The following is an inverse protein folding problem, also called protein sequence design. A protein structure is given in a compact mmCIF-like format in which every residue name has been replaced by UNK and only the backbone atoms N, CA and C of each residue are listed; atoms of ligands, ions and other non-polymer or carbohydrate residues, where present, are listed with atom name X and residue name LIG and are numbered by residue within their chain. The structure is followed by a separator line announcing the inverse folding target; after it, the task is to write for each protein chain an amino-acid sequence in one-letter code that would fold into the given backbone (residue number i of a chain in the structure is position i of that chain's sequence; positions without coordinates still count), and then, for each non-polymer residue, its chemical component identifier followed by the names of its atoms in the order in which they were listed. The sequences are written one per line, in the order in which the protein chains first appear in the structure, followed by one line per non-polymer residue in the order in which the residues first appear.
data_IF_780980859418
#
_entry.id   IF_780980859418
#
_cell.length_a   1.000
_cell.length_b   1.000
_cell.length_c   1.000
_cell.angle_alpha   90.00
_cell.angle_beta   90.00
_cell.angle_gamma   90.00
#
_symmetry.space_group_name_H-M   'P 1'
#
loop_
_entity.id
_entity.type
_entity.pdbx_description
1 polymer ?
#
# COMPACT_ATOMS: atom_id res chain seq x y z
N UNK A 1 13.81 10.73 25.21
CA UNK A 1 12.60 11.04 26.78
C UNK A 1 12.19 11.91 26.12
N UNK A 2 10.94 11.63 25.35
CA UNK A 2 10.20 12.52 24.34
C UNK A 2 8.85 12.35 25.38
N UNK A 3 8.83 13.66 26.05
CA UNK A 3 7.79 13.52 26.81
C UNK A 3 6.38 13.67 25.79
N UNK A 4 5.11 13.00 26.47
CA UNK A 4 3.67 12.99 25.86
C UNK A 4 3.13 14.32 26.27
N UNK A 5 3.49 14.93 25.57
CA UNK A 5 2.51 16.47 25.56
C UNK A 5 1.14 16.36 25.57
N UNK A 6 0.46 16.84 26.43
CA UNK A 6 -0.70 16.67 26.59
C UNK A 6 -1.49 17.08 24.84
N UNK A 7 -2.19 16.15 24.53
CA UNK A 7 -2.97 17.35 23.57
C UNK A 7 -4.02 17.77 23.72
N UNK A 8 -3.49 19.03 23.13
CA UNK A 8 -4.51 20.16 23.24
C UNK A 8 -5.01 20.71 21.83
N UNK A 9 -6.14 20.67 21.67
CA UNK A 9 -6.57 21.06 20.53
C UNK A 9 -5.35 22.39 19.53
N UNK A 10 -4.94 23.29 20.29
CA UNK A 10 -4.75 24.60 20.12
C UNK A 10 -3.02 23.69 19.30
N UNK A 11 -2.84 22.51 19.84
CA UNK A 11 -1.31 22.54 19.50
C UNK A 11 -1.06 22.20 18.01
N UNK A 12 -2.20 21.29 17.01
CA UNK A 12 -2.63 21.85 15.86
C UNK A 12 -2.47 23.01 14.82
N UNK A 13 -2.92 23.93 15.34
CA UNK A 13 -3.14 25.03 14.87
C UNK A 13 -1.65 25.99 15.03
N UNK A 14 -0.89 25.41 16.10
CA UNK A 14 0.47 26.13 16.70
C UNK A 14 1.39 25.57 15.83
N UNK A 15 1.33 24.22 15.09
CA UNK A 15 2.28 23.36 14.38
C UNK A 15 2.24 23.84 12.79
N UNK A 16 0.73 24.15 12.37
CA UNK A 16 0.55 24.73 11.41
C UNK A 16 0.97 26.55 10.82
N UNK A 17 0.64 27.13 11.80
CA UNK A 17 1.63 28.46 11.81
C UNK A 17 2.79 28.54 11.81
N UNK A 18 3.49 27.79 12.28
CA UNK A 18 5.06 27.54 12.40
C UNK A 18 5.86 26.83 11.01
N UNK A 19 4.63 26.18 10.83
CA UNK A 19 5.09 25.31 9.52
C UNK A 19 4.76 26.12 8.65
N UNK A 20 3.78 26.77 7.81
CA UNK A 20 3.20 27.70 7.07
C UNK A 20 4.38 29.01 6.95
N UNK A 21 5.29 29.67 8.19
CA UNK A 21 5.93 30.46 8.20
C UNK A 21 7.63 30.00 8.00
N UNK A 22 7.80 28.89 8.31
CA UNK A 22 9.10 28.37 7.86
C UNK A 22 9.25 28.00 6.27
N UNK A 23 8.06 27.80 5.73
CA UNK A 23 7.99 26.94 4.41
C UNK A 23 7.13 28.18 3.46
N UNK A 24 7.03 29.59 4.15
CA UNK A 24 6.61 30.66 3.12
C UNK A 24 6.65 30.55 1.72
N UNK A 25 8.17 30.71 1.42
CA UNK A 25 8.38 30.94 -0.13
C UNK A 25 8.46 29.66 -0.61
N UNK A 26 8.75 28.68 -0.61
CA UNK A 26 8.67 27.04 -1.15
C UNK A 26 7.19 26.82 -1.17
N UNK A 27 5.95 27.20 -0.26
CA UNK A 27 4.99 27.24 -0.93
C UNK A 27 4.29 28.52 -1.76
N UNK A 28 4.92 29.51 -1.77
CA UNK A 28 4.60 30.87 -2.65
C UNK A 28 5.41 30.20 -4.10
N UNK A 29 5.72 29.59 -3.74
CA UNK A 29 6.64 28.66 -5.72
C UNK A 29 5.99 28.08 -6.15
N UNK A 30 5.52 26.86 -5.07
CA UNK A 30 4.66 26.29 -5.49
C UNK A 30 3.05 26.38 -5.72
N UNK A 31 2.14 27.25 -5.00
CA UNK A 31 1.31 28.46 -5.86
C UNK A 31 1.82 29.23 -7.12
N UNK A 32 2.38 29.74 -7.55
CA UNK A 32 2.73 30.65 -8.66
C UNK A 32 2.93 29.15 -9.83
N UNK A 33 3.64 28.20 -9.26
CA UNK A 33 3.49 26.64 -10.08
C UNK A 33 2.40 26.29 -10.73
N UNK A 34 1.28 25.81 -10.18
CA UNK A 34 0.02 25.58 -9.99
C UNK A 34 -0.67 26.51 -11.04
N UNK A 35 -0.50 27.82 -11.04
CA UNK A 35 -0.77 29.36 -11.78
C UNK A 35 -0.52 29.06 -13.09
N UNK A 36 1.00 29.07 -13.21
CA UNK A 36 1.84 29.18 -14.82
C UNK A 36 1.91 28.04 -15.86
N UNK A 37 1.86 26.98 -14.80
CA UNK A 37 1.86 25.47 -15.75
C UNK A 37 0.53 24.69 -15.67
N UNK A 38 0.50 24.11 -16.91
CA UNK A 38 -0.96 23.05 -17.46
C UNK A 38 -0.56 21.84 -16.47
N UNK A 39 -1.79 21.49 -16.14
CA UNK A 39 -1.56 20.01 -15.28
C UNK A 39 -0.26 20.22 -14.08
N UNK A 40 -0.28 20.94 -13.78
CA UNK A 40 0.01 21.37 -12.31
C UNK A 40 -1.19 21.79 -10.96
N UNK A 41 -1.60 20.14 -10.53
CA UNK A 41 -2.57 21.04 -9.29
C UNK A 41 -1.78 20.73 -7.79
N UNK A 42 -2.13 21.39 -6.90
CA UNK A 42 -1.29 21.43 -5.87
C UNK A 42 -2.75 20.90 -4.39
N UNK A 43 -2.44 20.75 -3.87
CA UNK A 43 -3.20 20.42 -2.56
C UNK A 43 -2.36 20.86 -1.45
N UNK A 44 -3.05 22.02 -0.60
CA UNK A 44 -2.66 22.65 0.27
C UNK A 44 -2.47 21.82 1.39
N UNK A 45 -1.07 22.31 2.30
CA UNK A 45 -0.57 22.17 3.46
C UNK A 45 -1.92 21.85 4.76
N UNK A 46 -2.08 20.54 4.77
CA UNK A 46 -3.27 20.49 6.44
C UNK A 46 -4.25 19.59 5.73
N UNK A 47 -4.48 19.05 4.41
CA UNK A 47 -5.39 18.18 3.76
C UNK A 47 -4.99 16.87 4.26
N UNK A 48 -3.87 16.41 4.48
CA UNK A 48 -3.90 14.59 4.45
C UNK A 48 -2.22 14.22 3.89
N UNK A 49 -1.64 13.48 4.55
CA UNK A 49 -0.84 12.47 4.14
C UNK A 49 -0.66 12.20 2.21
N UNK A 50 -0.09 12.89 1.73
CA UNK A 50 0.52 12.51 0.27
C UNK A 50 -0.18 11.30 -0.51
N UNK A 51 0.03 10.42 0.17
CA UNK A 51 -0.09 8.62 -0.20
C UNK A 51 -2.00 8.57 -0.16
N UNK A 52 -1.91 9.18 0.89
CA UNK A 52 -4.08 9.14 1.62
C UNK A 52 -4.50 9.66 0.56
N UNK A 53 -4.33 11.10 0.34
CA UNK A 53 -4.69 11.92 -0.73
C UNK A 53 -4.87 11.41 -2.33
N UNK A 54 -3.57 10.90 -2.41
CA UNK A 54 -3.62 10.11 -3.77
C UNK A 54 -5.31 9.18 -3.96
N UNK A 55 -5.37 8.24 -2.75
CA UNK A 55 -6.21 7.05 -2.58
C UNK A 55 -7.48 7.98 -2.87
N UNK A 56 -8.09 8.99 -2.12
CA UNK A 56 -8.88 9.13 -2.49
C UNK A 56 -9.57 10.31 -2.76
N UNK A 57 -8.80 11.20 -3.23
CA UNK A 57 -9.04 12.06 -4.26
C UNK A 57 -8.29 12.40 -5.86
N UNK A 58 -7.26 11.95 -5.71
CA UNK A 58 -6.24 11.76 -7.15
C UNK A 58 -6.68 10.87 -8.19
N UNK A 59 -6.98 9.80 -7.50
CA UNK A 59 -7.01 8.21 -8.09
C UNK A 59 -8.07 8.30 -9.12
N UNK A 60 -7.64 7.70 -10.30
CA UNK A 60 -9.21 7.55 -11.29
C UNK A 60 -9.23 6.40 -11.77
N UNK A 61 -8.58 5.39 -11.06
CA UNK A 61 -8.73 3.81 -11.95
C UNK A 61 -8.49 3.44 -13.22
N UNK A 62 -9.04 4.62 -13.86
CA UNK A 62 -9.06 4.64 -15.44
C UNK A 62 -9.04 5.90 -15.83
N UNK A 63 -8.63 6.46 -17.24
CA UNK A 63 -8.60 7.65 -17.44
C UNK A 63 -9.82 7.89 -18.83
N UNK A 64 -10.02 8.85 -19.03
CA UNK A 64 -10.90 9.21 -20.03
C UNK A 64 -10.40 10.36 -20.47
N UNK A 65 -9.63 10.35 -21.66
CA UNK A 65 -8.81 11.81 -22.21
C UNK A 65 -8.95 11.68 -23.90
N UNK A 66 -9.44 12.97 -24.49
CA UNK A 66 -9.32 12.52 -25.96
C UNK A 66 -10.32 11.17 -26.66
N UNK A 67 -11.30 10.90 -26.28
CA UNK A 67 -12.24 9.30 -26.10
C UNK A 67 -11.39 8.50 -26.03
N UNK A 68 -10.36 8.57 -25.67
CA UNK A 68 -9.72 7.30 -24.92
C UNK A 68 -9.85 6.80 -23.75
N UNK A 69 -9.80 5.60 -23.41
CA UNK A 69 -9.65 4.94 -22.40
C UNK A 69 -8.43 4.41 -21.95
N UNK A 70 -7.77 4.66 -20.87
CA UNK A 70 -6.45 3.41 -20.36
C UNK A 70 -6.21 3.33 -18.93
N UNK A 71 -6.04 2.29 -18.31
CA UNK A 71 -5.81 2.21 -16.68
C UNK A 71 -4.91 3.62 -16.15
N UNK A 72 -5.20 3.93 -15.22
CA UNK A 72 -4.53 4.90 -13.93
C UNK A 72 -2.94 4.15 -14.21
N UNK A 73 -2.00 4.83 -13.70
CA UNK A 73 -0.45 4.52 -13.54
C UNK A 73 0.23 5.41 -13.04
N UNK A 74 0.91 5.62 -11.84
CA UNK A 74 1.53 6.80 -11.58
C UNK A 74 3.04 6.67 -10.62
N UNK A 75 4.04 7.18 -11.14
CA UNK A 75 5.68 7.06 -10.07
C UNK A 75 5.29 8.13 -9.63
N UNK A 76 5.61 8.31 -8.60
CA UNK A 76 6.28 9.88 -7.54
C UNK A 76 7.31 9.71 -7.07
N UNK A 77 7.28 10.87 -5.96
CA UNK A 77 8.57 10.89 -5.42
C UNK A 77 8.76 10.68 -3.82
N UNK A 78 7.45 10.14 -3.93
CA UNK A 78 6.87 9.29 -2.14
C UNK A 78 7.30 7.94 -2.49
N UNK A 79 8.17 7.33 -1.51
CA UNK A 79 8.05 6.03 -1.35
C UNK A 79 7.08 5.30 -1.52
N UNK A 80 6.07 5.96 -0.71
CA UNK A 80 4.75 5.19 -0.43
C UNK A 80 3.33 5.69 -1.49
N UNK A 81 3.70 5.97 -2.26
CA UNK A 81 2.82 5.79 -3.63
C UNK A 81 2.54 4.55 -4.20
N UNK A 82 3.04 3.81 -3.82
CA UNK A 82 3.05 1.93 -4.20
C UNK A 82 1.41 1.83 -3.28
N UNK A 83 0.78 2.39 -2.11
CA UNK A 83 -0.42 2.84 -1.75
C UNK A 83 -1.50 2.39 -2.70
N UNK A 84 -1.32 2.94 -3.67
CA UNK A 84 -2.55 3.14 -4.60
C UNK A 84 -2.51 1.33 -5.48
N UNK A 85 -1.65 0.76 -5.22
CA UNK A 85 -1.67 -0.34 -6.35
C UNK A 85 -2.71 -1.18 -5.30
N UNK A 86 -3.37 -0.97 -4.25
CA UNK A 86 -3.77 -1.36 -3.18
C UNK A 86 -6.11 -1.92 -3.81
N UNK A 87 -5.62 -0.38 -5.13
CA UNK A 87 -6.91 0.56 -5.84
C UNK A 87 -7.18 -0.52 -6.79
N UNK A 88 -6.05 -0.67 -7.38
CA UNK A 88 -5.44 -1.66 -9.19
C UNK A 88 -4.63 -0.70 -9.83
N UNK A 89 -4.00 0.73 -9.37
CA UNK A 89 -3.70 1.61 -10.28
C UNK A 89 -2.10 1.24 -9.93
N UNK A 90 -1.61 0.77 -11.02
CA UNK A 90 0.21 0.36 -11.33
C UNK A 90 0.88 1.93 -10.97
N UNK A 91 1.54 1.29 -10.04
CA UNK A 91 2.40 3.34 -9.60
C UNK A 91 3.30 2.45 -8.28
N UNK A 92 4.52 3.18 -8.39
CA UNK A 92 5.93 2.77 -7.37
C UNK A 92 6.80 4.33 -7.22
N UNK A 93 7.14 4.74 -6.25
CA UNK A 93 8.63 5.74 -6.24
C UNK A 93 9.58 5.42 -7.05
N UNK A 94 9.84 6.65 -7.33
CA UNK A 94 11.15 6.97 -8.12
C UNK A 94 11.88 8.21 -7.39
N UNK A 95 12.91 8.99 -7.90
CA UNK A 95 13.53 9.77 -8.10
C UNK A 95 13.23 10.84 -8.40
N UNK A 96 13.44 12.46 -8.10
CA UNK A 96 13.36 13.12 -8.54
C UNK A 96 13.45 13.49 -10.09
N UNK A 97 14.69 13.08 -10.31
CA UNK A 97 14.68 13.57 -11.45
C UNK A 97 14.27 12.47 -12.62
N UNK A 98 13.88 11.42 -12.43
CA UNK A 98 12.98 10.83 -13.08
C UNK A 98 12.12 11.00 -13.76
N UNK A 99 11.43 11.68 -12.25
CA UNK A 99 10.01 12.33 -12.22
C UNK A 99 9.77 13.88 -12.78
N UNK A 100 10.68 14.12 -12.88
CA UNK A 100 10.98 15.28 -13.90
C UNK A 100 11.40 14.96 -15.14
N UNK A 101 12.02 14.07 -15.61
CA UNK A 101 11.60 13.00 -16.89
C UNK A 101 10.70 13.05 -17.54
N UNK A 102 9.78 12.12 -16.49
CA UNK A 102 8.48 12.09 -17.16
C UNK A 102 7.79 13.10 -17.55
N UNK A 103 7.76 14.12 -16.68
CA UNK A 103 6.86 15.34 -16.77
C UNK A 103 7.55 15.70 -18.34
N UNK A 104 8.51 15.83 -18.44
CA UNK A 104 8.99 16.30 -19.74
C UNK A 104 8.28 15.24 -21.20
N UNK A 105 8.30 14.25 -20.61
CA UNK A 105 7.42 13.60 -21.70
C UNK A 105 8.63 11.91 -22.55
N UNK A 106 9.54 11.88 -21.10
CA UNK A 106 10.16 10.37 -21.17
C UNK A 106 9.39 9.47 -20.61
N UNK A 107 9.47 8.17 -20.94
CA UNK A 107 9.12 7.53 -20.37
C UNK A 107 10.00 6.94 -19.16
N UNK A 108 9.88 6.25 -18.44
CA UNK A 108 10.46 5.63 -17.17
C UNK A 108 11.04 3.91 -18.05
N UNK A 109 12.53 3.85 -17.80
CA UNK A 109 13.00 2.56 -17.94
C UNK A 109 13.05 1.80 -16.78
N UNK A 110 12.45 0.74 -17.13
CA UNK A 110 11.80 -0.49 -16.28
C UNK A 110 12.60 -1.34 -16.67
N UNK A 111 13.46 -2.70 -16.60
CA UNK A 111 13.44 -3.90 -16.83
C UNK A 111 11.99 -4.89 -16.60
N UNK A 112 12.06 -5.47 -17.27
CA UNK A 112 10.90 -6.80 -17.33
C UNK A 112 10.92 -7.06 -16.01
N UNK A 113 10.45 -7.17 -14.78
CA UNK A 113 10.32 -7.64 -13.43
C UNK A 113 9.84 -9.16 -13.79
N UNK A 114 10.18 -10.00 -12.68
CA UNK A 114 9.46 -11.14 -12.58
C UNK A 114 8.22 -10.78 -11.32
N UNK A 115 7.25 -11.24 -11.87
CA UNK A 115 6.05 -11.22 -11.03
C UNK A 115 5.66 -12.43 -10.25
N UNK A 116 5.77 -12.27 -8.89
CA UNK A 116 5.64 -13.15 -7.88
C UNK A 116 3.99 -13.47 -7.58
N UNK A 117 3.09 -14.50 -7.91
CA UNK A 117 1.58 -14.15 -7.45
C UNK A 117 1.61 -14.71 -5.90
N UNK A 118 0.88 -13.79 -5.22
CA UNK A 118 0.70 -14.25 -3.72
C UNK A 118 -0.90 -14.77 -3.73
N UNK A 119 -1.10 -15.92 -3.35
CA UNK A 119 -2.37 -16.60 -3.38
C UNK A 119 -2.86 -16.61 -2.01
N UNK A 120 -3.49 -15.78 -1.91
CA UNK A 120 -4.58 -15.69 -0.72
C UNK A 120 -6.09 -16.49 -0.87
N UNK A 121 -5.84 -17.73 0.55
CA UNK A 121 -6.95 -18.27 0.65
C UNK A 121 -7.26 -18.61 2.16
N UNK A 122 -8.60 -19.12 2.65
CA UNK A 122 -9.46 -19.25 3.85
C UNK A 122 -9.92 -17.95 3.81
N UNK A 123 -10.14 -17.92 5.23
CA UNK A 123 -10.97 -16.48 5.76
C UNK A 123 -9.84 -16.68 7.07
N UNK A 124 -10.24 -15.17 7.48
CA UNK A 124 -9.26 -14.65 8.63
C UNK A 124 -10.29 -14.70 9.96
N UNK A 125 -9.56 -15.40 11.41
CA UNK A 125 -10.19 -15.40 12.27
C UNK A 125 -10.53 -14.06 12.86
N UNK A 126 -12.19 -14.38 13.47
CA UNK A 126 -12.59 -13.15 13.78
C UNK A 126 -11.70 -12.37 14.55
N UNK A 127 -10.70 -13.00 15.54
CA UNK A 127 -10.28 -12.31 16.27
C UNK A 127 -9.02 -11.12 15.84
N UNK A 128 -8.50 -11.79 14.71
CA UNK A 128 -7.49 -10.68 13.82
C UNK A 128 -7.84 -9.81 13.37
N UNK A 129 -7.18 -8.70 13.42
CA UNK A 129 -7.40 -7.06 12.89
C UNK A 129 -6.67 -7.34 11.24
N UNK A 130 -7.36 -5.95 10.81
CA UNK A 130 -6.60 -5.64 9.43
C UNK A 130 -4.97 -5.59 9.74
N UNK A 131 -4.41 -5.02 10.73
CA UNK A 131 -3.03 -4.88 10.79
C UNK A 131 -2.35 -6.37 11.19
N UNK A 132 -3.23 -7.31 11.60
CA UNK A 132 -2.41 -8.61 11.70
C UNK A 132 -2.07 -9.39 10.26
N UNK A 133 -3.14 -8.83 9.49
CA UNK A 133 -3.37 -9.62 8.23
C UNK A 133 -2.23 -9.38 7.47
N UNK A 134 -2.19 -7.96 7.10
CA UNK A 134 -1.15 -7.37 6.75
C UNK A 134 0.41 -7.31 7.26
N UNK A 135 0.53 -7.01 8.76
CA UNK A 135 2.08 -7.93 8.96
C UNK A 135 1.75 -9.34 9.15
N UNK A 136 1.10 -9.93 8.47
CA UNK A 136 1.08 -11.83 8.34
C UNK A 136 1.52 -11.74 6.86
N UNK A 137 1.09 -11.07 5.91
CA UNK A 137 2.00 -10.98 4.46
C UNK A 137 3.15 -10.57 4.31
N UNK A 138 3.33 -9.34 5.10
CA UNK A 138 4.51 -8.52 4.93
C UNK A 138 6.11 -9.70 5.44
N UNK A 139 5.46 -10.02 6.87
CA UNK A 139 6.62 -10.93 7.16
C UNK A 139 6.69 -12.63 6.14
N UNK A 140 5.60 -13.12 5.85
CA UNK A 140 6.01 -13.87 4.69
C UNK A 140 7.00 -13.79 3.75
N UNK A 141 6.48 -12.54 2.96
CA UNK A 141 6.80 -12.21 1.59
C UNK A 141 8.44 -12.11 1.73
N UNK A 142 8.90 -11.30 2.81
CA UNK A 142 10.01 -10.59 3.23
C UNK A 142 11.06 -11.90 3.93
N UNK A 143 10.59 -13.17 3.95
CA UNK A 143 10.79 -14.41 4.40
C UNK A 143 11.28 -15.30 2.79
N UNK A 144 10.12 -14.76 2.11
CA UNK A 144 10.15 -15.16 0.88
C UNK A 144 11.59 -14.88 -0.20
N UNK A 145 11.49 -13.44 -0.19
CA UNK A 145 12.95 -12.47 -0.54
C UNK A 145 12.02 -12.34 -2.20
N UNK A 146 11.51 -11.18 -1.75
CA UNK A 146 10.31 -10.90 -3.19
C UNK A 146 10.93 -9.40 -3.74
N UNK A 147 12.70 -8.95 -3.31
CA UNK A 147 13.09 -7.94 -3.52
C UNK A 147 13.32 -7.54 -5.30
N UNK A 148 13.23 -6.43 -5.48
CA UNK A 148 12.88 -6.70 -6.69
C UNK A 148 12.36 -6.85 -7.72
N UNK A 149 10.80 -6.97 -7.38
CA UNK A 149 10.43 -8.43 -8.04
C UNK A 149 8.92 -7.37 -7.80
N UNK A 150 8.06 -7.91 -8.82
CA UNK A 150 6.43 -7.34 -8.59
C UNK A 150 6.02 -8.01 -7.49
N UNK A 151 4.98 -7.94 -6.63
CA UNK A 151 3.98 -9.27 -5.92
C UNK A 151 2.56 -8.45 -6.52
N UNK A 152 1.91 -9.70 -7.15
CA UNK A 152 0.38 -9.46 -7.45
C UNK A 152 -0.33 -10.60 -6.65
N UNK A 153 -1.58 -9.96 -6.08
CA UNK A 153 -2.46 -11.09 -5.10
C UNK A 153 -3.09 -11.36 -5.79
N UNK A 154 -3.53 -12.85 -5.30
CA UNK A 154 -4.84 -13.36 -6.24
C UNK A 154 -5.65 -14.30 -5.16
N UNK A 155 -6.10 -15.16 -6.01
CA UNK A 155 -6.93 -16.50 -5.26
C UNK A 155 -8.60 -15.85 -4.23
N UNK A 156 -9.03 -16.91 -3.92
CA UNK A 156 -10.16 -16.60 -3.31
C UNK A 156 -10.63 -15.85 -1.92
N UNK A 157 -9.34 -15.47 -1.04
CA UNK A 157 -9.14 -14.93 0.00
C UNK A 157 -8.84 -13.43 -0.22
N UNK A 158 -8.99 -12.60 -1.29
CA UNK A 158 -8.53 -11.28 -2.00
C UNK A 158 -9.92 -10.48 -1.89
N UNK A 159 -11.29 -11.41 -2.13
CA UNK A 159 -12.23 -10.87 -1.84
C UNK A 159 -13.10 -10.57 -0.68
N UNK A 160 -11.97 -11.10 0.85
CA UNK A 160 -12.78 -10.98 2.04
C UNK A 160 -11.66 -9.39 2.38
N UNK A 161 -10.36 -9.21 1.44
CA UNK A 161 -10.32 -7.93 1.78
C UNK A 161 -10.54 -6.61 1.85
N UNK A 162 -10.96 -5.58 2.32
CA UNK A 162 -11.29 -4.28 1.91
C UNK A 162 -10.26 -3.59 1.33
N UNK A 163 -10.72 -2.45 0.48
CA UNK A 163 -10.32 -1.54 0.11
C UNK A 163 -8.54 -0.72 0.95
N UNK A 164 -9.56 -0.85 2.31
CA UNK A 164 -8.62 0.08 2.73
C UNK A 164 -7.39 -1.22 3.57
N UNK A 165 -7.58 -2.57 3.63
CA UNK A 165 -6.33 -3.77 3.86
C UNK A 165 -5.84 -3.85 2.75
N UNK A 166 -5.98 -3.73 1.39
CA UNK A 166 -5.09 -3.66 0.22
C UNK A 166 -4.41 -2.64 0.21
N UNK A 167 -4.67 -1.73 0.27
CA UNK A 167 -3.84 -0.52 0.47
C UNK A 167 -3.17 -0.34 1.52
N UNK A 168 -3.26 -0.67 2.54
CA UNK A 168 -2.36 -1.31 3.58
C UNK A 168 -1.52 -2.28 3.17
N UNK A 169 -1.61 -3.44 2.64
CA UNK A 169 -1.01 -4.10 2.50
C UNK A 169 0.50 -3.68 1.02
N UNK A 170 0.01 -2.82 0.30
CA UNK A 170 0.59 -2.33 -0.50
C UNK A 170 1.31 -1.03 -0.35
N UNK A 171 0.98 -0.37 0.65
CA UNK A 171 1.60 0.60 1.38
C UNK A 171 3.34 0.26 1.77
N UNK A 172 2.79 -1.13 2.49
CA UNK A 172 4.22 -1.86 3.14
C UNK A 172 5.02 -2.61 2.02
N UNK A 173 5.20 -2.32 0.60
CA UNK A 173 5.59 -2.86 0.33
C UNK A 173 7.52 -2.14 -0.29
N UNK A 174 7.43 -1.34 0.73
CA UNK A 174 9.17 -0.74 0.85
C UNK A 174 9.64 -1.96 1.66
N UNK A 175 8.58 -2.75 2.86
CA UNK A 175 9.23 -3.18 3.79
C UNK A 175 9.42 -4.76 4.10
N UNK A 176 9.05 -5.02 2.85
CA UNK A 176 9.37 -6.33 2.31
C UNK A 176 10.29 -6.61 1.02
N UNK A 177 10.44 -5.36 0.42
CA UNK A 177 11.49 -5.02 -0.60
C UNK A 177 10.94 -5.37 -2.27
N UNK A 178 10.17 -5.64 -2.32
CA UNK A 178 9.13 -5.60 -3.59
C UNK A 178 9.22 -4.15 -4.08
N UNK A 179 9.15 -3.83 -5.22
CA UNK A 179 9.03 -2.53 -6.07
C UNK A 179 7.64 -2.15 -6.25
N UNK A 180 6.65 -2.94 -6.20
CA UNK A 180 4.99 -2.95 -6.27
C UNK A 180 4.57 -4.42 -5.61
N UNK A 181 3.21 -3.98 -5.14
CA UNK A 181 2.45 -5.31 -4.63
C UNK A 181 0.95 -4.93 -5.15
N UNK A 182 0.24 -5.35 -6.19
CA UNK A 182 -0.63 -5.23 -6.99
C UNK A 182 -1.96 -5.79 -6.58
N UNK A 183 -3.04 -5.45 -6.44
CA UNK A 183 -3.94 -5.50 -6.56
C UNK A 183 -5.32 -5.26 -7.33
N UNK A 184 -5.43 -6.32 -8.57
CA UNK A 184 -6.29 -6.01 -9.29
C UNK A 184 -7.71 -5.50 -9.36
N UNK A 185 -8.17 -4.91 -10.20
CA UNK A 185 -9.23 -4.05 -9.83
C UNK A 185 -10.30 -5.41 -9.92
N UNK A 186 -11.24 -5.21 -8.69
CA UNK A 186 -12.64 -6.20 -8.56
C UNK A 186 -13.86 -5.79 -8.57
N UNK A 187 -15.12 -6.34 -8.27
CA UNK A 187 -15.94 -5.54 -7.86
C UNK A 187 -15.58 -5.33 -6.23
N UNK A 188 -14.73 -5.54 -5.28
CA UNK A 188 -14.37 -4.35 -4.05
C UNK A 188 -14.26 -3.19 -4.49
N UNK A 189 -13.54 -3.26 -5.54
CA UNK A 189 -12.15 -1.79 -6.14
C UNK A 189 -13.99 -0.99 -6.15
N UNK A 190 -14.68 -1.80 -7.57
CA UNK A 190 -15.67 -1.00 -7.58
C UNK A 190 -16.98 -0.24 -6.67
N UNK A 191 -16.88 -0.99 -5.84
CA UNK A 191 -18.07 -0.66 -4.72
C UNK A 191 -17.35 0.43 -3.83
N UNK A 192 -16.32 0.33 -3.74
CA UNK A 192 -15.37 1.46 -2.87
C UNK A 192 -15.47 2.93 -3.78
N UNK A 193 -15.40 2.99 -4.82
CA UNK A 193 -15.35 3.85 -5.77
C UNK A 193 -16.82 4.72 -5.46
N UNK A 194 -17.65 3.82 -5.85
CA UNK A 194 -19.28 4.32 -5.23
C UNK A 194 -19.32 4.63 -4.38
N UNK A 195 -18.95 3.98 -3.18
CA UNK A 195 -19.08 4.67 -1.96
C UNK A 195 -18.16 6.29 -1.59
N UNK A 196 -17.24 6.34 -2.05
CA UNK A 196 -16.45 7.85 -2.73
C UNK A 196 -16.89 8.91 -3.34
N UNK A 197 -18.39 8.65 -3.96
CA UNK A 197 -19.10 9.34 -4.71
C UNK A 197 -18.40 9.67 -6.52
N UNK A 198 -17.92 8.19 -7.08
CA UNK A 198 -18.09 8.21 -8.65
C UNK A 198 -19.54 8.29 -8.99
N UNK A 199 -20.09 8.39 -9.87
CA UNK A 199 -21.12 8.10 -10.59
C UNK A 199 -21.42 7.08 -11.16
N UNK A 200 -22.55 6.13 -11.20
CA UNK A 200 -23.01 5.33 -11.48
C UNK A 200 -22.79 5.11 -13.17
N UNK A 201 -22.52 6.18 -13.95
CA UNK A 201 -22.49 5.89 -15.63
C UNK A 201 -20.96 5.56 -15.86
N UNK A 202 -20.13 6.52 -14.79
CA UNK A 202 -18.66 6.73 -14.99
C UNK A 202 -18.40 4.79 -14.58
N UNK A 203 -19.04 4.24 -13.38
CA UNK A 203 -18.41 3.16 -13.16
C UNK A 203 -18.66 1.87 -13.96
N UNK A 204 -20.12 2.04 -14.45
CA UNK A 204 -20.65 1.17 -15.55
C UNK A 204 -19.31 1.23 -16.61
N UNK A 205 -18.95 2.35 -17.49
CA UNK A 205 -17.75 2.66 -18.57
C UNK A 205 -16.73 2.35 -17.99
N UNK A 206 -16.53 2.29 -16.79
CA UNK A 206 -14.89 1.74 -16.30
C UNK A 206 -14.57 0.02 -16.36
N UNK A 207 -16.20 -0.53 -15.52
CA UNK A 207 -16.31 -1.99 -15.17
C UNK A 207 -16.20 -2.55 -17.10
N UNK A 208 -17.00 -1.95 -17.67
CA UNK A 208 -17.30 -2.09 -19.49
C UNK A 208 -15.78 -2.17 -19.86
N UNK A 209 -14.73 -1.13 -19.52
CA UNK A 209 -13.87 -0.68 -20.39
C UNK A 209 -12.72 -2.18 -19.91
N UNK A 210 -12.64 -1.97 -18.47
CA UNK A 210 -11.57 -3.09 -17.89
C UNK A 210 -11.88 -4.60 -18.14
N UNK A 211 -13.34 -5.18 -17.96
CA UNK A 211 -13.51 -6.38 -18.72
C UNK A 211 -13.44 -6.66 -20.21
N UNK A 212 -13.69 -5.86 -20.95
CA UNK A 212 -13.14 -5.34 -22.52
C UNK A 212 -11.54 -5.60 -22.91
N UNK A 213 -10.74 -5.10 -21.93
CA UNK A 213 -9.35 -5.37 -22.08
C UNK A 213 -8.64 -6.39 -21.24
N UNK A 214 -9.31 -6.86 -20.14
CA UNK A 214 -9.01 -8.23 -19.45
C UNK A 214 -8.25 -7.76 -18.15
N UNK A 215 -8.82 -6.22 -17.73
CA UNK A 215 -8.08 -5.86 -16.26
C UNK A 215 -8.77 -5.96 -15.21
N UNK A 216 -10.10 -6.59 -15.69
CA UNK A 216 -11.34 -6.66 -14.41
C UNK A 216 -10.72 -8.50 -13.88
N UNK A 217 -10.58 -8.02 -12.82
CA UNK A 217 -10.57 -9.63 -12.10
C UNK A 217 -11.92 -10.42 -11.33
N UNK A 218 -12.08 -11.70 -11.77
CA UNK A 218 -13.39 -12.26 -11.34
C UNK A 218 -13.04 -13.04 -10.05
N UNK A 219 -14.00 -12.79 -9.26
CA UNK A 219 -13.27 -13.51 -7.95
C UNK A 219 -14.27 -15.56 -7.76
N UNK A 220 -14.80 -15.57 -9.03
CA UNK A 220 -15.92 -16.71 -8.86
C UNK A 220 -15.58 -17.26 -10.35
N UNK A 221 -14.55 -16.99 -11.70
CA UNK A 221 -14.28 -16.85 -12.69
C UNK A 221 -13.38 -18.02 -12.95
N UNK A 222 -13.38 -19.46 -13.01
CA UNK A 222 -12.07 -20.77 -13.86
C UNK A 222 -11.57 -19.68 -14.98
N UNK A 223 -11.33 -18.11 -15.01
CA UNK A 223 -10.41 -17.82 -16.15
C UNK A 223 -9.56 -18.21 -15.77
N UNK A 224 -8.55 -18.39 -17.13
CA UNK A 224 -7.05 -18.68 -16.46
C UNK A 224 -6.17 -17.73 -15.75
N UNK A 225 -6.16 -17.97 -14.52
CA UNK A 225 -5.01 -17.72 -13.75
C UNK A 225 -3.73 -16.82 -14.38
N UNK A 226 -2.95 -15.76 -14.03
CA UNK A 226 -1.84 -15.41 -14.79
C UNK A 226 -0.67 -16.28 -14.71
N UNK A 227 0.02 -16.36 -15.54
CA UNK A 227 1.29 -17.24 -15.22
C UNK A 227 2.58 -16.48 -14.66
N UNK A 228 2.33 -16.45 -13.23
CA UNK A 228 3.18 -15.85 -12.50
C UNK A 228 4.70 -16.91 -12.33
N UNK A 229 6.08 -15.49 -11.99
CA UNK A 229 7.39 -16.23 -12.34
C UNK A 229 7.65 -17.24 -10.94
N UNK A 230 6.69 -17.00 -9.72
CA UNK A 230 6.67 -17.76 -8.95
C UNK A 230 5.48 -17.25 -7.61
N UNK A 231 4.76 -18.66 -7.58
CA UNK A 231 3.52 -18.61 -6.37
C UNK A 231 3.83 -18.83 -4.54
N UNK A 232 3.05 -17.53 -4.13
CA UNK A 232 3.58 -17.69 -2.65
C UNK A 232 1.89 -17.81 -2.21
N UNK A 233 1.86 -19.36 -1.23
CA UNK A 233 0.57 -19.16 -0.19
C UNK A 233 0.53 -19.44 0.58
N UNK A 234 -0.86 -18.21 0.94
CA UNK A 234 -0.92 -17.72 2.71
C UNK A 234 -2.03 -18.09 2.76
N UNK A 235 -2.96 -18.74 3.81
CA UNK A 235 -4.16 -18.99 4.30
C UNK A 235 -3.62 -17.94 5.42
N UNK A 236 -5.56 -17.31 5.31
CA UNK A 236 -5.35 -15.95 6.06
C UNK A 236 -6.04 -16.81 7.71
N UNK A 237 -6.37 -17.92 7.93
CA UNK A 237 -6.46 -18.78 8.61
C UNK A 237 -5.70 -19.02 9.87
N UNK A 238 -4.17 -18.77 9.20
CA UNK A 238 -3.27 -19.01 10.19
C UNK A 238 -2.31 -18.14 10.72
N UNK A 239 -3.02 -16.63 10.08
CA UNK A 239 -2.71 -15.61 11.08
C UNK A 239 -3.27 -15.35 12.49
N UNK A 240 -2.52 -15.38 13.35
CA UNK A 240 -2.85 -14.62 14.59
C UNK A 240 -2.76 -13.03 14.77
N UNK A 241 -3.39 -12.52 16.05
CA UNK A 241 -3.26 -11.45 16.27
C UNK A 241 -1.65 -11.07 17.41
N UNK A 242 -1.12 -10.04 16.68
CA UNK A 242 0.23 -10.13 17.33
C UNK A 242 0.83 -8.60 16.98
N UNK A 243 1.62 -8.29 17.64
CA UNK A 243 2.28 -6.71 18.10
C UNK A 243 3.87 -7.25 17.37
N UNK A 244 4.39 -6.13 16.71
CA UNK A 244 5.63 -6.10 16.53
C UNK A 244 6.87 -5.45 17.74
N UNK A 245 8.00 -5.82 18.17
CA UNK A 245 9.33 -5.14 18.56
C UNK A 245 9.44 -6.29 19.44
N UNK A 246 10.51 -5.51 20.38
CA UNK A 246 10.59 -4.34 21.42
C UNK A 246 11.26 -3.08 20.36
N UNK A 247 12.12 -4.32 19.16
CA UNK A 247 13.13 -3.15 18.65
C UNK A 247 13.14 -2.83 17.09
N UNK A 248 12.66 -3.89 16.52
CA UNK A 248 12.48 -4.21 15.18
C UNK A 248 11.00 -4.21 14.47
N UNK A 249 10.73 -3.57 13.53
CA UNK A 249 9.08 -4.04 12.90
C UNK A 249 8.80 -5.34 12.60
N UNK A 250 9.89 -6.38 11.97
CA UNK A 250 9.81 -7.48 11.81
C UNK A 250 9.87 -8.45 12.92
N UNK A 251 9.85 -8.19 14.26
CA UNK A 251 9.69 -8.59 15.44
C UNK A 251 8.58 -8.96 16.01
N UNK A 252 8.29 -10.26 15.05
CA UNK A 252 6.40 -10.32 15.74
C UNK A 252 6.28 -11.49 16.77
N UNK A 253 5.51 -10.58 17.85
CA UNK A 253 5.20 -11.83 19.06
C UNK A 253 3.72 -12.11 18.83
N UNK A 254 2.56 -13.15 18.84
CA UNK A 254 1.78 -13.42 18.88
C UNK A 254 1.09 -12.38 20.35
N UNK A 255 -0.10 -11.96 20.24
CA UNK A 255 -1.08 -11.44 21.51
C UNK A 255 -0.89 -11.95 22.90
N UNK A 256 -1.16 -13.58 22.35
CA UNK A 256 -1.01 -14.11 23.64
C UNK A 256 0.34 -14.58 24.08
N UNK A 257 1.49 -14.65 23.31
CA UNK A 257 3.09 -14.43 24.20
C UNK A 257 3.88 -13.28 24.34
N UNK A 258 2.94 -12.18 23.87
CA UNK A 258 3.55 -11.10 24.63
C UNK A 258 4.31 -11.03 26.13
N UNK A 259 3.15 -11.02 27.10
CA UNK A 259 4.07 -11.21 28.33
C UNK A 259 5.10 -11.88 28.80
N UNK A 260 5.50 -13.25 28.39
CA UNK A 260 6.00 -14.57 28.34
C UNK A 260 7.52 -13.62 27.51
N UNK A 261 7.26 -13.41 26.15
CA UNK A 261 8.29 -12.97 25.30
C UNK A 261 8.73 -11.39 26.06
N UNK A 262 8.04 -10.25 26.47
CA UNK A 262 8.42 -9.61 26.76
C UNK A 262 9.54 -9.57 28.13
N UNK A 263 8.85 -11.08 28.82
CA UNK A 263 9.57 -10.96 30.03
C UNK A 263 10.73 -11.87 29.71
N UNK A 264 11.26 -12.40 29.13
CA UNK A 264 12.34 -13.01 28.17
C UNK A 264 13.67 -11.72 27.75
N UNK A 265 13.00 -11.22 27.48
CA UNK A 265 14.03 -9.52 26.65
C UNK A 265 13.93 -8.66 27.66
N UNK A 266 14.09 -9.19 29.09
CA UNK A 266 14.18 -8.13 30.45
C UNK A 266 16.00 -9.08 30.74
N UNK A 267 15.66 -10.14 30.39
CA UNK A 267 16.89 -10.98 30.89
C UNK A 267 17.82 -11.09 30.06
N UNK A 268 17.79 -10.61 28.94
CA UNK A 268 18.95 -10.45 27.55
C UNK A 268 19.69 -9.48 27.74
N UNK A 269 20.89 -9.78 27.33
CA UNK A 269 21.85 -8.68 26.79
C UNK A 269 21.58 -7.69 26.53
N UNK A 270 21.85 -6.44 26.51
CA UNK A 270 21.48 -4.99 25.64
C UNK A 270 22.02 -5.71 24.13
N UNK A 271 21.36 -5.01 23.15
CA UNK A 271 21.73 -5.68 22.01
C UNK A 271 20.98 -7.42 21.05
N UNK A 272 20.75 -8.06 22.16
CA UNK A 272 20.37 -9.28 21.41
C UNK A 272 18.50 -9.90 21.14
N UNK A 273 17.63 -8.89 21.90
CA UNK A 273 16.45 -9.34 21.40
C UNK A 273 16.63 -10.14 19.83
N UNK A 274 16.82 -11.19 19.77
CA UNK A 274 16.46 -11.56 18.17
C UNK A 274 15.46 -12.66 18.40
N UNK A 275 14.03 -12.36 18.22
CA UNK A 275 12.84 -13.34 18.35
C UNK A 275 13.01 -14.46 16.86
N UNK A 276 14.06 -15.55 17.45
CA UNK A 276 13.97 -16.81 16.36
C UNK A 276 13.16 -17.89 17.58
N UNK A 277 11.91 -18.27 17.72
CA UNK A 277 11.71 -19.42 17.84
C UNK A 277 11.83 -20.79 16.95
N UNK A 278 13.26 -20.95 16.73
CA UNK A 278 13.70 -21.99 15.87
C UNK A 278 12.91 -22.92 16.83
N UNK A 279 12.10 -23.73 15.82
CA UNK A 279 11.54 -25.07 16.56
C UNK A 279 12.50 -26.02 16.72
N UNK A 280 12.71 -26.78 18.23
CA UNK A 280 13.24 -27.42 17.99
C UNK A 280 12.24 -28.15 17.93
N UNK A 281 11.89 -29.08 16.93
CA UNK A 281 10.85 -30.58 16.97
C UNK A 281 12.10 -31.46 18.24
N UNK A 282 11.47 -31.71 19.06
CA UNK A 282 12.04 -32.51 20.18
C UNK A 282 12.03 -34.05 19.24
N UNK A 283 13.02 -35.18 19.55
CA UNK A 283 13.68 -36.61 19.71
C UNK A 283 14.63 -35.90 18.43
#
# INVERSE_FOLDING_TARGET
MQALLPFRPETVLKNQEVEFGRNRERLQFFKWSSRVFKNVAVIPPGTGMAHQVNLEYLSRVVFEEDDLLFPDSVVGTDSHITMVNGLGILGWGVGGIETEAVMLGLPVSLTLPEVVGCELTGSSNPFVTSIDVVLGITKHLRQVGVAGKFVEFFGSGVSQLSIVDRTTIANMCPEYGAVLSFFPVDNVTLKHLEHTGFDKAKLESMETYLKAVKLFRHDQDNSEEPAYSQVIRIQLNSIVASVSGPKRPQDRVAVTDMKRDFQACLNEKAGSCTTTFVSTCAE
#
